data_IF_511959044766
#
_entry.id   IF_511959044766
#
_cell.length_a   1.000
_cell.length_b   1.000
_cell.length_c   1.000
_cell.angle_alpha   90.00
_cell.angle_beta   90.00
_cell.angle_gamma   90.00
#
_symmetry.space_group_name_H-M   'P 1'
#
loop_
_entity.id
_entity.type
_entity.pdbx_description
1 polymer ?
#
# COMPACT_ATOMS: atom_id res chain seq x y z
N UNK A 1 -8.57 -5.20 -20.07
CA UNK A 1 -9.35 -4.59 -19.01
C UNK A 1 -8.45 -3.98 -18.29
N UNK A 2 -8.31 -3.15 -17.15
CA UNK A 2 -7.49 -2.81 -16.35
C UNK A 2 -7.52 -3.62 -14.91
N UNK A 3 -6.25 -3.61 -14.32
CA UNK A 3 -5.98 -4.24 -13.34
C UNK A 3 -5.23 -3.75 -12.30
N UNK A 4 -5.52 -4.11 -10.72
CA UNK A 4 -5.00 -3.04 -9.59
C UNK A 4 -4.18 -3.95 -9.46
N UNK A 5 -3.07 -2.90 -9.07
CA UNK A 5 -1.34 -3.57 -8.26
C UNK A 5 -0.93 -2.33 -7.62
N UNK A 6 -0.26 -3.57 -6.73
CA UNK A 6 0.11 -3.27 -5.48
C UNK A 6 1.44 -2.51 -5.17
N UNK A 7 2.71 -1.70 -5.38
CA UNK A 7 4.25 -1.89 -5.55
C UNK A 7 5.04 -3.02 -4.57
N UNK A 8 6.19 -3.93 -5.31
CA UNK A 8 6.98 -4.38 -4.09
C UNK A 8 8.33 -3.04 -4.06
N UNK A 9 8.69 -3.46 -3.11
CA UNK A 9 10.12 -3.00 -2.87
C UNK A 9 10.94 -4.27 -1.41
N UNK A 10 12.27 -3.42 -2.13
CA UNK A 10 13.48 -5.08 -1.21
C UNK A 10 13.60 -3.88 -0.02
N UNK A 11 13.44 -2.46 -0.24
CA UNK A 11 13.69 -1.83 1.27
C UNK A 11 12.49 -2.05 2.54
N UNK A 12 12.64 -1.83 3.78
CA UNK A 12 11.59 -2.53 4.58
C UNK A 12 11.44 -0.86 5.09
N UNK A 13 10.65 -0.97 5.84
CA UNK A 13 10.50 0.09 6.56
C UNK A 13 9.23 0.89 6.55
N UNK A 14 8.47 0.74 5.43
CA UNK A 14 7.15 1.27 5.55
C UNK A 14 5.46 0.62 6.04
N UNK A 15 5.05 1.65 6.50
CA UNK A 15 3.49 1.44 7.00
C UNK A 15 2.70 0.50 6.46
N UNK A 16 1.94 -0.25 6.96
CA UNK A 16 1.78 -1.60 6.32
C UNK A 16 2.39 -2.25 5.05
N UNK A 17 3.24 -2.40 5.24
CA UNK A 17 4.18 -3.39 4.71
C UNK A 17 3.95 -4.76 4.98
N UNK A 18 3.56 -5.61 3.93
CA UNK A 18 4.14 -7.14 4.24
C UNK A 18 4.92 -8.01 3.64
N UNK A 19 5.62 -8.14 4.41
CA UNK A 19 6.77 -9.21 3.93
C UNK A 19 6.60 -10.09 2.89
N UNK A 20 7.51 -10.57 1.84
CA UNK A 20 6.98 -11.42 0.87
C UNK A 20 8.64 -11.93 0.48
N UNK A 21 8.44 -13.22 0.80
CA UNK A 21 9.22 -14.31 0.54
C UNK A 21 9.29 -15.79 -0.54
N UNK A 22 9.93 -16.34 -0.72
CA UNK A 22 9.84 -17.27 -1.97
C UNK A 22 9.29 -18.29 -1.54
N UNK A 23 9.03 -18.20 -0.21
CA UNK A 23 8.06 -19.97 0.69
C UNK A 23 6.55 -19.28 0.37
N UNK A 24 6.15 -18.00 0.11
CA UNK A 24 5.21 -17.80 0.11
C UNK A 24 4.01 -17.51 -1.42
N UNK A 25 5.23 -18.45 -2.61
CA UNK A 25 4.83 -18.72 -4.02
C UNK A 25 4.20 -20.23 -4.00
N UNK A 26 2.91 -20.71 -4.85
CA UNK A 26 2.91 -21.40 -4.81
C UNK A 26 3.62 -22.16 -6.24
N UNK A 27 3.88 -21.40 -7.20
CA UNK A 27 4.88 -21.46 -8.48
C UNK A 27 5.95 -20.07 -8.41
N UNK A 28 6.83 -19.92 -9.38
CA UNK A 28 8.11 -19.02 -9.42
C UNK A 28 8.25 -18.67 -7.97
N UNK A 29 9.26 -17.28 -8.27
CA UNK A 29 10.10 -16.68 -6.94
C UNK A 29 10.74 -15.61 -7.34
N UNK A 30 10.84 -14.77 -6.36
CA UNK A 30 11.71 -12.86 -6.52
C UNK A 30 12.60 -13.27 -6.76
N UNK A 31 12.84 -12.23 -7.73
CA UNK A 31 14.48 -12.05 -8.28
C UNK A 31 15.21 -11.82 -7.03
N UNK A 32 14.76 -10.98 -5.99
CA UNK A 32 15.29 -10.17 -5.11
C UNK A 32 14.66 -10.86 -3.43
N UNK A 33 15.17 -11.75 -2.46
CA UNK A 33 14.40 -11.82 -1.53
C UNK A 33 14.92 -11.81 -0.22
N UNK A 34 14.21 -11.49 0.80
CA UNK A 34 12.70 -10.92 0.73
C UNK A 34 12.43 -9.63 -0.21
N UNK A 35 10.99 -9.57 -0.68
CA UNK A 35 10.13 -8.16 -0.75
C UNK A 35 9.22 -7.80 0.02
N UNK A 36 8.60 -6.47 -0.15
CA UNK A 36 7.93 -5.74 0.54
C UNK A 36 6.84 -5.63 -0.50
N UNK A 37 5.58 -5.75 0.10
CA UNK A 37 4.74 -5.42 -0.33
C UNK A 37 4.06 -4.66 0.07
N UNK A 38 3.26 -3.43 -0.73
CA UNK A 38 2.92 -1.81 -0.05
C UNK A 38 1.14 -2.44 0.14
N UNK A 39 0.48 -2.35 0.33
CA UNK A 39 -1.03 -2.24 0.68
C UNK A 39 -1.77 -1.35 0.24
N UNK A 40 -1.20 -0.35 1.13
CA UNK A 40 -1.46 1.30 1.21
C UNK A 40 -1.31 2.07 -0.13
N UNK A 41 -1.18 1.35 -1.26
CA UNK A 41 -0.41 2.19 -2.68
C UNK A 41 -1.16 1.12 -3.23
N UNK A 42 -2.43 1.85 -4.13
CA UNK A 42 -3.08 1.14 -5.38
C UNK A 42 -3.22 1.85 -6.59
N UNK A 43 -2.78 1.38 -7.23
CA UNK A 43 -2.46 1.54 -8.42
C UNK A 43 -3.41 0.87 -9.57
N UNK A 44 -4.13 1.56 -10.70
CA UNK A 44 -4.90 0.58 -11.80
C UNK A 44 -3.82 0.86 -13.57
N UNK A 45 -3.59 -0.44 -14.03
CA UNK A 45 -2.45 -0.29 -15.41
C UNK A 45 -3.58 -1.51 -16.32
N UNK A 46 -3.08 -0.70 -17.64
CA UNK A 46 -3.82 -1.62 -18.44
C UNK A 46 -2.84 -3.09 -18.53
N UNK A 47 -3.34 -3.86 -18.93
CA UNK A 47 -2.95 -5.34 -18.84
C UNK A 47 -1.69 -5.37 -20.08
N UNK A 48 -1.19 -4.43 -20.81
CA UNK A 48 -0.35 -4.44 -22.15
C UNK A 48 0.61 -4.15 -21.20
N UNK A 49 0.74 -3.32 -19.86
CA UNK A 49 2.15 -3.12 -19.42
C UNK A 49 2.21 -3.84 -18.63
N UNK A 50 2.16 -5.00 -18.95
CA UNK A 50 2.48 -6.38 -17.63
C UNK A 50 3.33 -7.23 -18.70
N UNK A 51 4.95 -6.69 -18.68
CA UNK A 51 5.89 -7.29 -19.44
C UNK A 51 6.15 -8.55 -19.43
N UNK A 52 5.64 -9.49 -17.78
CA UNK A 52 6.24 -10.64 -17.28
C UNK A 52 4.83 -11.14 -16.60
N UNK A 53 4.97 -12.74 -16.18
CA UNK A 53 4.28 -12.30 -14.79
C UNK A 53 5.44 -13.56 -14.37
N UNK A 54 6.15 -13.61 -12.87
CA UNK A 54 7.08 -14.26 -12.13
C UNK A 54 6.87 -15.42 -11.10
N UNK A 55 4.75 -15.58 -10.99
CA UNK A 55 5.19 -16.45 -10.38
C UNK A 55 3.31 -15.92 -9.31
N UNK A 56 3.16 -17.46 -8.59
CA UNK A 56 2.08 -16.91 -8.25
C UNK A 56 1.54 -17.13 -6.68
N UNK A 57 1.45 -15.82 -5.85
CA UNK A 57 1.02 -16.18 -4.68
C UNK A 57 0.28 -17.34 -4.18
N UNK A 58 0.59 -18.05 -3.00
CA UNK A 58 -0.47 -18.82 -2.49
C UNK A 58 -1.50 -17.87 -2.10
N UNK A 59 -3.14 -18.84 -1.21
CA UNK A 59 -4.23 -18.05 -1.50
C UNK A 59 -3.84 -17.55 0.24
N UNK A 60 -3.08 -17.88 1.05
CA UNK A 60 -2.74 -17.27 2.34
C UNK A 60 -2.29 -15.71 2.32
N UNK A 61 -1.04 -15.91 1.58
CA UNK A 61 -0.58 -14.68 1.35
C UNK A 61 -1.69 -13.74 0.71
N UNK A 62 -2.43 -13.95 -0.34
CA UNK A 62 -3.08 -13.30 -1.11
C UNK A 62 -4.24 -12.29 -0.06
N UNK A 63 -4.61 -13.43 0.88
CA UNK A 63 -5.90 -13.12 1.89
C UNK A 63 -5.05 -12.34 2.98
N UNK A 64 -3.94 -12.20 3.24
CA UNK A 64 -3.26 -11.50 4.62
C UNK A 64 -3.08 -10.24 3.35
N UNK A 65 -2.40 -9.78 2.64
CA UNK A 65 -2.32 -9.13 1.28
C UNK A 65 -4.22 -7.92 1.45
N UNK A 66 -5.00 -8.72 1.21
CA UNK A 66 -6.32 -8.38 1.34
C UNK A 66 -7.60 -8.07 2.63
N UNK A 67 -6.70 -8.74 3.89
CA UNK A 67 -7.45 -8.57 5.15
C UNK A 67 -6.35 -7.03 5.74
N UNK A 68 -5.15 -6.67 5.15
CA UNK A 68 -4.36 -5.71 5.26
C UNK A 68 -5.00 -4.26 4.32
N UNK A 69 -5.66 -4.54 2.97
CA UNK A 69 -6.20 -3.62 2.24
C UNK A 69 -7.37 -3.17 2.96
N UNK A 70 -8.25 -3.86 3.11
CA UNK A 70 -9.51 -3.91 4.07
C UNK A 70 -9.39 -2.95 5.78
N UNK A 71 -8.17 -3.61 6.59
CA UNK A 71 -7.80 -2.75 7.74
C UNK A 71 -8.10 -1.14 7.30
N UNK A 72 -6.67 -1.16 6.36
CA UNK A 72 -6.38 0.54 5.56
C UNK A 72 -7.67 1.32 5.19
N UNK A 73 -8.44 0.72 4.52
CA UNK A 73 -9.54 1.51 4.06
C UNK A 73 -10.93 1.65 4.67
N UNK A 74 -11.04 0.60 6.02
CA UNK A 74 -11.75 0.68 7.23
C UNK A 74 -11.49 1.70 8.24
N UNK A 75 -10.05 1.94 8.93
CA UNK A 75 -9.63 3.08 9.44
C UNK A 75 -10.23 4.42 9.11
N UNK A 76 -10.69 4.25 11.05
CA UNK A 76 -11.69 5.90 10.88
C UNK A 76 -10.76 6.87 10.48
N UNK A 77 -11.26 7.80 9.41
CA UNK A 77 -10.22 9.35 9.55
C UNK A 77 -10.11 10.01 10.57
N UNK A 78 -8.84 9.91 11.60
CA UNK A 78 -9.04 10.46 12.67
C UNK A 78 -8.00 12.19 12.12
N UNK A 79 -9.19 13.13 12.49
CA UNK A 79 -8.64 14.15 12.00
C UNK A 79 -7.47 14.98 12.79
N UNK A 80 -6.33 14.29 12.27
CA UNK A 80 -5.32 15.03 12.69
C UNK A 80 -4.67 16.29 11.99
N UNK A 81 -5.81 17.55 12.34
CA UNK A 81 -5.40 18.98 12.50
C UNK A 81 -5.40 19.33 13.79
N UNK A 82 -4.18 19.69 14.48
CA UNK A 82 -4.20 20.79 15.36
C UNK A 82 -5.05 21.58 15.07
N UNK A 83 -6.12 22.30 15.46
CA UNK A 83 -6.61 23.37 15.26
C UNK A 83 -5.58 24.58 14.87
N UNK A 84 -5.72 24.52 13.43
CA UNK A 84 -4.49 25.57 12.65
C UNK A 84 -4.70 26.72 13.15
N UNK A 85 -3.67 27.67 14.04
CA UNK A 85 -3.60 29.18 14.54
C UNK A 85 -3.79 30.16 13.52
N UNK A 86 -4.04 29.56 12.16
CA UNK A 86 -4.50 30.44 11.20
C UNK A 86 -5.51 31.52 11.33
N UNK A 87 -6.83 30.53 11.99
CA UNK A 87 -7.62 31.10 12.42
C UNK A 87 -8.01 32.21 13.63
N UNK A 88 -7.23 32.23 14.26
CA UNK A 88 -6.94 33.41 15.30
C UNK A 88 -6.04 34.65 14.46
N UNK A 89 -5.91 35.02 13.32
CA UNK A 89 -5.12 35.68 12.57
C UNK A 89 -5.85 37.45 12.01
N UNK A 90 -7.65 36.79 12.11
CA UNK A 90 -8.74 37.74 11.67
C UNK A 90 -9.21 38.80 12.48
N UNK A 91 -8.85 38.70 13.63
CA UNK A 91 -9.69 39.45 14.66
C UNK A 91 -8.50 40.52 15.34
N UNK A 92 -8.06 41.76 14.67
CA UNK A 92 -7.61 42.89 15.04
C UNK A 92 -7.97 43.98 14.24
N UNK A 93 -9.32 44.76 14.83
CA UNK A 93 -9.52 45.71 14.27
C UNK A 93 -8.53 46.79 14.21
N UNK A 94 -8.07 47.64 12.67
CA UNK A 94 -6.72 48.55 12.91
C UNK A 94 -7.60 49.82 13.62
N UNK A 95 -7.05 50.31 14.82
CA UNK A 95 -7.71 51.61 15.21
C UNK A 95 -7.13 52.79 14.72
#
# INVERSE_FOLDING_TARGET
MPLFKHPLTSKPGREYEIKLEDQDFMFGQLNLSPCYIRPNIIATVDKSNVIRNIGKLRDEKINQVIATIIEILQKPCEPTLPASKAWKRGKNPKS
#
